data_IF_242631841647
#
_entry.id   IF_242631841647
#
_cell.length_a   1.000
_cell.length_b   1.000
_cell.length_c   1.000
_cell.angle_alpha   90.00
_cell.angle_beta   90.00
_cell.angle_gamma   90.00
#
_symmetry.space_group_name_H-M   'P 1'
#
loop_
_entity.id
_entity.type
_entity.pdbx_description
1 polymer ?
#
# COMPACT_ATOMS: atom_id res chain seq x y z
N UNK A 1 14.72 -1.13 24.70
CA UNK A 1 15.64 -0.69 22.96
C UNK A 1 15.06 -0.82 21.98
N UNK A 2 15.25 0.26 21.36
CA UNK A 2 14.69 -0.05 20.00
C UNK A 2 15.64 -0.46 19.08
N UNK A 3 14.56 -1.23 18.18
CA UNK A 3 15.35 -1.63 17.09
C UNK A 3 16.45 -0.84 16.38
N UNK A 4 16.46 0.36 16.17
CA UNK A 4 16.70 1.47 15.71
C UNK A 4 17.96 1.98 16.26
N UNK A 5 17.98 1.76 17.64
CA UNK A 5 19.16 2.20 18.48
C UNK A 5 20.36 0.57 18.40
N UNK A 6 20.04 -0.20 17.88
CA UNK A 6 20.72 -1.60 17.75
C UNK A 6 22.05 -1.81 16.80
N UNK A 7 21.59 -0.56 15.39
CA UNK A 7 22.33 -0.65 14.65
C UNK A 7 22.92 0.54 14.10
N UNK A 8 22.50 1.81 14.48
CA UNK A 8 23.38 3.02 14.52
C UNK A 8 24.66 3.00 15.21
N UNK A 9 24.75 2.24 16.39
CA UNK A 9 25.61 2.08 17.45
C UNK A 9 26.97 1.22 16.19
N UNK A 10 26.41 0.24 15.26
CA UNK A 10 27.47 -0.55 14.04
C UNK A 10 28.24 0.48 13.57
N UNK A 11 27.73 1.20 12.48
CA UNK A 11 28.77 1.98 12.16
C UNK A 11 29.88 3.03 12.10
N UNK A 12 30.02 3.07 13.38
CA UNK A 12 31.13 3.97 14.07
C UNK A 12 32.60 3.21 13.92
N UNK A 13 32.92 2.58 12.40
CA UNK A 13 34.46 2.53 11.98
C UNK A 13 34.75 2.90 10.80
N UNK A 14 35.20 4.11 10.14
CA UNK A 14 36.03 4.26 8.83
C UNK A 14 37.92 3.89 8.93
N UNK A 15 38.07 2.51 8.43
CA UNK A 15 39.73 2.76 7.94
C UNK A 15 39.87 2.83 6.60
N UNK A 16 40.72 3.70 6.47
CA UNK A 16 41.35 4.32 5.39
C UNK A 16 41.87 3.79 3.91
N UNK A 17 41.84 4.31 2.86
CA UNK A 17 42.35 4.09 1.75
C UNK A 17 42.01 4.47 0.14
N UNK A 18 43.47 5.55 0.14
CA UNK A 18 42.45 6.30 -1.09
C UNK A 18 43.24 6.00 -2.52
N UNK A 19 42.44 6.86 -3.47
CA UNK A 19 42.52 7.77 -4.71
C UNK A 19 43.41 6.46 -5.83
N UNK A 20 43.49 7.08 -7.14
CA UNK A 20 42.50 8.36 -7.66
C UNK A 20 42.46 7.46 -9.71
N UNK A 21 41.60 8.28 -9.88
CA UNK A 21 41.79 8.73 -11.65
C UNK A 21 41.25 7.56 -13.04
N UNK A 22 40.87 8.83 -13.29
CA UNK A 22 40.09 8.37 -15.03
C UNK A 22 41.21 8.11 -16.35
N UNK A 23 40.07 7.78 -17.26
CA UNK A 23 40.55 7.05 -18.49
C UNK A 23 39.16 7.60 -19.49
N UNK A 24 39.62 8.05 -20.05
CA UNK A 24 38.86 8.88 -21.53
C UNK A 24 38.17 7.72 -22.49
N UNK A 25 36.82 7.79 -23.20
CA UNK A 25 36.61 6.67 -24.35
C UNK A 25 37.62 7.56 -25.43
N UNK A 26 37.77 6.44 -26.31
CA UNK A 26 38.81 6.61 -27.28
C UNK A 26 38.04 6.28 -28.42
N UNK A 27 37.39 6.67 -29.47
CA UNK A 27 36.45 6.09 -30.78
C UNK A 27 37.87 5.71 -31.89
N UNK A 28 37.78 5.07 -31.66
CA UNK A 28 38.99 3.81 -33.80
C UNK A 28 38.08 3.55 -34.43
N UNK A 29 37.96 4.47 -35.81
CA UNK A 29 37.05 3.64 -36.82
C UNK A 29 38.17 2.80 -37.65
N UNK A 30 37.29 1.95 -37.84
CA UNK A 30 37.87 0.46 -38.46
C UNK A 30 38.31 -0.82 -38.29
N UNK A 31 36.70 -1.64 -38.00
CA UNK A 31 36.48 -2.95 -37.78
C UNK A 31 35.20 -3.16 -38.44
N UNK A 32 35.43 -3.90 -39.30
CA UNK A 32 34.13 -5.01 -40.13
C UNK A 32 33.29 -5.03 -39.42
N UNK A 33 31.73 -5.17 -38.75
CA UNK A 33 30.83 -5.56 -38.38
C UNK A 33 30.33 -6.95 -38.75
N UNK A 34 29.89 -7.87 -37.26
CA UNK A 34 29.71 -9.24 -37.37
C UNK A 34 28.41 -9.62 -38.13
N UNK A 35 28.39 -10.95 -38.19
CA UNK A 35 27.17 -10.54 -39.61
C UNK A 35 25.81 -10.80 -38.44
N UNK A 36 24.91 -10.42 -39.26
CA UNK A 36 23.64 -10.10 -38.46
C UNK A 36 22.78 -11.70 -37.53
N UNK A 37 23.05 -11.73 -36.69
CA UNK A 37 22.39 -12.63 -35.74
C UNK A 37 20.70 -11.55 -36.12
N UNK A 38 19.85 -12.58 -36.95
CA UNK A 38 18.49 -12.01 -36.77
C UNK A 38 17.81 -11.96 -35.51
N UNK A 39 17.08 -10.97 -34.55
CA UNK A 39 16.38 -10.68 -34.01
C UNK A 39 15.65 -9.43 -34.46
N UNK A 40 15.33 -8.86 -35.44
CA UNK A 40 13.88 -8.23 -35.64
C UNK A 40 13.14 -8.58 -34.74
N UNK A 41 12.50 -7.32 -34.36
CA UNK A 41 11.12 -7.38 -33.34
C UNK A 41 10.15 -8.34 -34.96
N UNK A 42 9.16 -8.53 -35.06
CA UNK A 42 8.37 -9.58 -35.36
C UNK A 42 7.41 -7.59 -36.31
N UNK A 43 7.42 -8.02 -37.26
CA UNK A 43 6.99 -6.70 -37.92
C UNK A 43 5.68 -5.85 -37.45
N UNK A 44 4.99 -4.71 -36.79
CA UNK A 44 3.91 -4.93 -36.83
C UNK A 44 2.99 -5.07 -37.51
N UNK A 45 1.87 -5.69 -37.35
CA UNK A 45 0.88 -6.46 -37.92
C UNK A 45 -0.30 -5.69 -38.34
N UNK A 46 -0.30 -4.88 -39.81
CA UNK A 46 -0.93 -3.61 -40.34
C UNK A 46 -2.48 -3.93 -39.48
N UNK A 47 -2.90 -2.77 -39.00
CA UNK A 47 -4.66 -3.21 -38.81
C UNK A 47 -5.35 -3.94 -39.34
N UNK A 48 -5.30 -3.96 -40.49
CA UNK A 48 -5.84 -4.89 -41.64
C UNK A 48 -6.64 -6.05 -41.48
N UNK A 49 -4.99 -6.61 -40.31
CA UNK A 49 -5.14 -7.86 -40.14
C UNK A 49 -5.53 -8.61 -38.89
N UNK A 50 -6.53 -7.65 -37.92
CA UNK A 50 -6.98 -7.49 -36.58
C UNK A 50 -8.46 -7.94 -36.85
N UNK A 51 -8.61 -9.36 -37.13
CA UNK A 51 -9.62 -10.04 -37.10
C UNK A 51 -9.96 -10.09 -35.21
N UNK A 52 -11.29 -8.85 -34.72
CA UNK A 52 -11.34 -9.34 -33.55
C UNK A 52 -11.96 -10.96 -33.75
N UNK A 53 -11.58 -11.93 -32.66
CA UNK A 53 -12.53 -13.17 -32.61
C UNK A 53 -13.56 -12.87 -31.85
N UNK A 54 -14.74 -13.55 -32.36
CA UNK A 54 -16.03 -13.16 -31.67
C UNK A 54 -15.74 -13.45 -30.30
N UNK A 55 -15.92 -12.70 -29.45
CA UNK A 55 -15.47 -12.56 -28.25
C UNK A 55 -16.56 -13.96 -27.30
N UNK A 56 -15.92 -14.90 -26.88
CA UNK A 56 -16.71 -15.85 -26.58
C UNK A 56 -17.99 -15.63 -25.60
N UNK A 57 -19.11 -15.80 -25.92
CA UNK A 57 -20.38 -15.60 -25.72
C UNK A 57 -20.31 -16.24 -23.85
N UNK A 58 -19.85 -17.53 -23.48
CA UNK A 58 -19.73 -18.07 -22.66
C UNK A 58 -19.02 -17.65 -20.93
N UNK A 59 -18.07 -16.11 -21.35
CA UNK A 59 -17.66 -15.66 -20.31
C UNK A 59 -18.34 -14.39 -19.70
N UNK A 60 -18.67 -13.70 -20.66
CA UNK A 60 -19.78 -12.67 -20.23
C UNK A 60 -21.36 -13.41 -19.67
N UNK A 61 -21.75 -14.46 -20.54
CA UNK A 61 -22.91 -15.42 -19.68
C UNK A 61 -23.03 -15.60 -18.34
N UNK A 62 -21.54 -16.47 -17.74
CA UNK A 62 -20.92 -16.92 -16.90
C UNK A 62 -20.83 -15.50 -15.80
N UNK A 63 -20.26 -14.68 -16.22
CA UNK A 63 -20.21 -13.30 -15.04
C UNK A 63 -21.45 -12.89 -15.11
N UNK A 64 -22.78 -12.67 -15.83
CA UNK A 64 -23.88 -12.05 -15.80
C UNK A 64 -24.86 -12.88 -14.73
N UNK A 65 -24.52 -14.49 -15.27
CA UNK A 65 -25.09 -15.60 -14.04
C UNK A 65 -24.82 -15.44 -12.83
N UNK A 66 -23.69 -15.59 -12.59
CA UNK A 66 -22.74 -15.18 -11.06
C UNK A 66 -23.46 -13.91 -10.53
N UNK A 67 -23.54 -12.93 -11.25
CA UNK A 67 -24.00 -11.41 -10.62
C UNK A 67 -25.80 -12.11 -10.27
N UNK A 68 -26.02 -12.20 -11.13
CA UNK A 68 -27.52 -12.42 -10.87
C UNK A 68 -27.55 -13.57 -9.77
N UNK A 69 -27.36 -14.88 -10.00
CA UNK A 69 -27.49 -15.68 -8.63
C UNK A 69 -26.78 -15.12 -7.20
N UNK A 70 -25.92 -14.13 -7.22
CA UNK A 70 -25.45 -13.92 -5.89
C UNK A 70 -26.55 -12.96 -5.55
N UNK A 71 -27.43 -12.23 -6.24
CA UNK A 71 -28.51 -11.42 -5.07
C UNK A 71 -29.20 -12.07 -4.55
N UNK A 72 -29.64 -13.53 -5.19
CA UNK A 72 -30.20 -14.61 -4.61
C UNK A 72 -30.25 -15.60 -3.58
N UNK A 73 -28.52 -15.56 -3.96
CA UNK A 73 -27.48 -16.37 -2.66
C UNK A 73 -28.05 -16.42 -1.06
N UNK A 74 -28.50 -17.58 -0.45
CA UNK A 74 -28.66 -17.69 0.83
C UNK A 74 -28.23 -18.57 1.94
N UNK A 75 -27.22 -19.47 1.15
CA UNK A 75 -26.24 -20.27 2.19
C UNK A 75 -24.75 -20.08 1.29
N UNK A 76 -23.97 -20.29 2.33
CA UNK A 76 -22.10 -20.41 2.03
C UNK A 76 -22.35 -21.35 1.26
N UNK A 77 -23.00 -22.76 1.32
CA UNK A 77 -22.48 -23.81 0.34
C UNK A 77 -22.95 -23.47 -1.31
N UNK A 78 -23.63 -22.88 -1.27
CA UNK A 78 -24.61 -22.33 -2.64
C UNK A 78 -23.56 -21.23 -3.11
N UNK A 79 -22.80 -19.99 -2.34
CA UNK A 79 -22.00 -19.16 -3.00
C UNK A 79 -20.25 -20.23 -3.44
N UNK A 80 -20.50 -20.68 -2.33
CA UNK A 80 -19.19 -22.01 -3.02
C UNK A 80 -19.14 -22.74 -4.53
N UNK A 81 -20.25 -23.16 -4.48
CA UNK A 81 -20.65 -23.86 -5.71
C UNK A 81 -21.22 -22.87 -6.52
N UNK A 82 -21.42 -21.58 -6.61
CA UNK A 82 -21.28 -20.63 -7.66
C UNK A 82 -20.00 -19.78 -8.06
N UNK A 83 -19.28 -19.53 -7.25
CA UNK A 83 -17.79 -19.26 -7.59
C UNK A 83 -17.35 -20.64 -8.38
N UNK A 84 -17.41 -21.70 -7.65
CA UNK A 84 -16.65 -22.98 -8.16
C UNK A 84 -17.03 -23.35 -9.96
N UNK A 85 -18.43 -22.90 -10.06
CA UNK A 85 -19.03 -22.70 -11.78
C UNK A 85 -18.32 -21.88 -12.08
N UNK A 86 -18.21 -20.91 -11.69
CA UNK A 86 -17.67 -19.76 -12.45
C UNK A 86 -16.51 -20.20 -12.57
N UNK A 87 -15.13 -20.19 -11.94
CA UNK A 87 -14.25 -20.67 -11.73
C UNK A 87 -13.59 -21.94 -13.41
N UNK A 88 -14.90 -22.63 -12.71
CA UNK A 88 -14.06 -23.34 -14.20
C UNK A 88 -14.81 -23.20 -15.66
N UNK A 89 -15.57 -22.31 -15.41
CA UNK A 89 -16.07 -21.83 -16.92
C UNK A 89 -14.88 -20.41 -17.38
N UNK A 90 -14.43 -19.82 -16.56
CA UNK A 90 -13.08 -18.94 -16.18
C UNK A 90 -12.04 -19.69 -17.33
N UNK A 91 -11.92 -20.84 -16.53
CA UNK A 91 -10.27 -21.44 -16.84
C UNK A 91 -10.80 -22.43 -18.03
N UNK A 92 -11.94 -23.21 -18.43
CA UNK A 92 -12.07 -23.37 -19.89
C UNK A 92 -12.36 -22.16 -21.15
N UNK A 93 -12.87 -21.23 -20.69
CA UNK A 93 -13.02 -20.33 -22.09
C UNK A 93 -11.32 -19.61 -22.41
N UNK A 94 -11.32 -19.70 -21.14
CA UNK A 94 -9.49 -18.73 -21.54
C UNK A 94 -8.30 -20.05 -21.69
N UNK A 95 -8.75 -20.91 -21.53
CA UNK A 95 -7.71 -22.17 -21.55
C UNK A 95 -6.61 -22.18 -20.23
N UNK A 96 -7.05 -21.87 -19.52
CA UNK A 96 -6.27 -22.52 -18.33
C UNK A 96 -6.25 -23.38 -17.49
N UNK A 97 -5.01 -23.84 -16.90
CA UNK A 97 -4.94 -24.53 -15.61
C UNK A 97 -6.35 -24.68 -14.89
N UNK A 98 -7.11 -26.34 -14.26
CA UNK A 98 -8.06 -26.11 -13.92
C UNK A 98 -7.17 -25.56 -12.64
N UNK A 99 -8.54 -25.27 -12.06
CA UNK A 99 -8.53 -24.03 -11.25
C UNK A 99 -8.51 -25.15 -9.47
N UNK A 100 -7.63 -25.09 -8.89
CA UNK A 100 -7.22 -25.63 -7.22
C UNK A 100 -8.55 -25.72 -6.72
N UNK A 101 -8.57 -27.05 -6.51
CA UNK A 101 -9.87 -26.73 -5.52
C UNK A 101 -10.56 -26.01 -4.10
N UNK A 102 -9.07 -25.42 -3.46
CA UNK A 102 -9.56 -25.02 -2.43
C UNK A 102 -9.99 -23.41 -2.63
N UNK A 103 -10.99 -22.78 -2.37
CA UNK A 103 -11.62 -21.64 -3.12
C UNK A 103 -10.86 -20.44 -3.08
N UNK A 104 -9.77 -20.26 -1.89
CA UNK A 104 -9.59 -18.54 -1.58
C UNK A 104 -7.51 -19.23 -2.62
N UNK A 105 -7.35 -20.67 -3.09
CA UNK A 105 -6.25 -20.77 -3.66
C UNK A 105 -7.23 -20.36 -5.84
N UNK A 106 -7.91 -20.82 -5.58
CA UNK A 106 -8.40 -20.52 -7.03
C UNK A 106 -9.06 -18.91 -7.18
N UNK A 107 -9.49 -18.52 -6.30
CA UNK A 107 -9.69 -17.15 -6.27
C UNK A 107 -7.85 -16.38 -6.74
N UNK A 108 -7.07 -16.80 -6.20
CA UNK A 108 -5.76 -16.25 -5.96
C UNK A 108 -5.47 -16.36 -8.06
N UNK A 109 -5.37 -17.61 -8.16
CA UNK A 109 -4.83 -18.24 -9.44
C UNK A 109 -5.91 -17.48 -10.40
N UNK A 110 -6.76 -16.95 -10.39
CA UNK A 110 -8.13 -16.74 -11.44
C UNK A 110 -8.17 -15.41 -11.55
N UNK A 111 -7.68 -14.53 -10.23
CA UNK A 111 -8.01 -12.94 -10.17
C UNK A 111 -7.28 -11.93 -10.90
N UNK A 112 -6.38 -12.13 -11.89
CA UNK A 112 -6.05 -11.59 -13.00
C UNK A 112 -7.05 -11.40 -14.03
N UNK A 113 -8.17 -12.33 -14.14
CA UNK A 113 -9.13 -12.36 -15.13
C UNK A 113 -10.34 -12.53 -14.81
N UNK A 114 -10.64 -11.79 -12.71
CA UNK A 114 -11.44 -11.47 -12.30
C UNK A 114 -11.99 -10.45 -12.11
N UNK A 115 -13.36 -9.86 -12.97
CA UNK A 115 -13.79 -8.83 -13.38
C UNK A 115 -14.43 -7.78 -12.06
N UNK A 116 -13.79 -6.51 -11.73
CA UNK A 116 -13.97 -5.29 -10.62
C UNK A 116 -14.94 -5.47 -10.21
N UNK A 117 -15.99 -5.55 -11.06
CA UNK A 117 -17.43 -5.33 -10.82
C UNK A 117 -18.35 -6.62 -9.82
N UNK A 118 -17.64 -7.94 -10.43
CA UNK A 118 -18.11 -9.03 -9.68
C UNK A 118 -17.40 -9.27 -8.42
N UNK A 119 -16.09 -8.42 -7.93
CA UNK A 119 -15.09 -9.04 -6.81
C UNK A 119 -16.18 -8.27 -5.70
N UNK A 120 -16.64 -7.21 -6.21
CA UNK A 120 -16.70 -6.35 -4.99
C UNK A 120 -18.17 -7.30 -4.72
N UNK A 121 -19.51 -7.38 -5.72
CA UNK A 121 -20.68 -8.47 -5.20
C UNK A 121 -20.32 -9.77 -4.74
N UNK A 122 -18.74 -10.51 -4.88
CA UNK A 122 -18.56 -11.42 -4.45
C UNK A 122 -17.94 -11.17 -3.00
N UNK A 123 -17.01 -10.40 -2.67
CA UNK A 123 -17.08 -10.08 -1.37
C UNK A 123 -17.89 -9.21 -0.21
N UNK A 124 -19.08 -8.69 -0.92
CA UNK A 124 -20.22 -8.42 -0.38
C UNK A 124 -20.77 -9.88 0.50
N UNK A 125 -21.34 -10.29 -0.39
CA UNK A 125 -21.43 -11.77 -0.32
C UNK A 125 -20.93 -12.62 0.27
N UNK A 126 -19.59 -12.85 0.28
CA UNK A 126 -18.54 -13.16 1.04
C UNK A 126 -18.72 -12.86 2.69
N UNK A 127 -18.89 -11.62 2.70
CA UNK A 127 -18.77 -10.81 3.88
C UNK A 127 -20.07 -11.30 5.23
N UNK A 128 -21.01 -11.37 4.03
CA UNK A 128 -22.56 -11.86 4.73
C UNK A 128 -22.34 -13.19 5.24
N UNK A 129 -21.74 -14.31 4.84
CA UNK A 129 -21.60 -15.73 5.01
C UNK A 129 -20.61 -15.83 6.02
N UNK A 130 -19.67 -14.65 6.68
CA UNK A 130 -18.24 -14.68 6.97
C UNK A 130 -17.28 -15.90 5.93
N UNK A 131 -17.26 -15.80 4.98
CA UNK A 131 -16.22 -16.28 4.01
C UNK A 131 -15.37 -15.34 3.99
N UNK A 132 -14.47 -15.05 4.93
CA UNK A 132 -13.22 -14.24 5.20
C UNK A 132 -12.14 -14.60 4.11
N UNK A 133 -11.75 -15.96 4.02
CA UNK A 133 -10.81 -16.36 3.23
C UNK A 133 -10.66 -15.62 1.56
N UNK A 134 -12.08 -15.86 1.25
CA UNK A 134 -12.34 -15.45 -0.06
C UNK A 134 -12.14 -13.74 -0.24
N UNK A 135 -12.67 -13.44 0.53
CA UNK A 135 -12.20 -11.61 0.67
C UNK A 135 -10.71 -11.24 0.86
N UNK A 136 -10.11 -12.07 1.55
CA UNK A 136 -8.59 -11.90 2.22
C UNK A 136 -7.88 -12.53 0.53
N UNK A 137 -8.50 -13.34 -0.19
CA UNK A 137 -8.05 -13.73 -1.45
C UNK A 137 -8.05 -12.58 -2.71
N UNK A 138 -9.50 -11.83 -2.82
CA UNK A 138 -9.50 -10.93 -3.71
C UNK A 138 -8.70 -9.84 -3.27
N UNK A 139 -8.57 -9.37 -1.80
CA UNK A 139 -7.60 -8.33 -1.65
C UNK A 139 -6.13 -8.18 -1.62
N UNK A 140 -5.14 -9.58 -1.23
CA UNK A 140 -4.20 -10.26 -1.94
C UNK A 140 -4.07 -9.82 -3.67
N UNK A 141 -5.04 -10.00 -3.97
CA UNK A 141 -4.77 -9.76 -5.43
C UNK A 141 -5.01 -8.41 -6.35
N UNK A 142 -5.38 -7.61 -5.34
CA UNK A 142 -5.77 -6.54 -5.70
C UNK A 142 -6.88 -6.19 -6.68
N UNK A 143 -8.14 -6.84 -6.15
CA UNK A 143 -8.95 -6.61 -6.86
C UNK A 143 -10.78 -6.29 -6.33
N UNK A 144 -10.13 -5.36 -4.95
CA UNK A 144 -11.83 -4.68 -4.69
C UNK A 144 -10.79 -3.27 -4.48
N UNK A 145 -10.70 -2.58 -5.70
CA UNK A 145 -10.39 -1.19 -6.03
C UNK A 145 -11.57 -0.30 -5.21
N UNK A 146 -12.66 -0.57 -5.39
CA UNK A 146 -14.25 -0.24 -5.18
C UNK A 146 -14.59 -1.20 -4.01
N UNK A 147 -14.35 -0.98 -2.68
CA UNK A 147 -15.02 -2.14 -1.84
C UNK A 147 -16.44 -1.89 -1.49
N UNK A 148 -17.05 -3.06 -1.01
CA UNK A 148 -18.29 -2.59 -0.97
C UNK A 148 -18.84 -1.64 -0.24
N UNK A 149 -20.08 -0.53 -0.05
CA UNK A 149 -20.10 -0.18 1.38
C UNK A 149 -19.86 -0.08 2.49
N UNK A 150 -20.80 -1.54 3.23
CA UNK A 150 -20.88 -2.06 4.25
C UNK A 150 -19.57 -3.22 4.53
N UNK A 151 -18.22 -3.15 3.32
CA UNK A 151 -17.33 -4.13 4.06
C UNK A 151 -16.92 -3.83 5.15
N UNK A 152 -16.31 -2.72 4.81
CA UNK A 152 -15.23 -2.25 6.00
C UNK A 152 -15.69 -2.10 7.86
N UNK A 153 -16.97 -1.50 7.55
CA UNK A 153 -18.09 -2.01 8.90
C UNK A 153 -18.22 -3.33 9.58
N UNK A 154 -18.43 -3.89 8.58
CA UNK A 154 -18.75 -5.87 8.72
C UNK A 154 -17.56 -6.14 9.09
N UNK A 155 -16.49 -6.21 8.13
CA UNK A 155 -14.47 -6.60 8.60
C UNK A 155 -14.43 -6.78 10.05
N UNK A 156 -14.67 -4.67 10.77
CA UNK A 156 -14.28 -4.51 11.65
C UNK A 156 -15.26 -5.01 12.69
N UNK A 157 -16.64 -4.94 12.76
CA UNK A 157 -17.26 -5.50 13.66
C UNK A 157 -17.28 -7.39 13.41
N UNK A 158 -16.53 -7.46 12.92
CA UNK A 158 -15.84 -9.26 13.16
C UNK A 158 -14.38 -9.50 13.64
N UNK A 159 -13.98 -8.08 13.97
CA UNK A 159 -12.65 -7.74 14.73
C UNK A 159 -11.56 -8.23 13.95
N UNK A 160 -11.46 -8.15 12.16
CA UNK A 160 -10.83 -8.68 11.35
C UNK A 160 -9.47 -7.66 10.50
N UNK A 161 -9.13 -7.40 11.52
CA UNK A 161 -8.04 -5.79 10.86
C UNK A 161 -6.87 -6.28 10.02
N UNK A 162 -6.68 -7.35 9.95
CA UNK A 162 -5.78 -8.08 9.14
C UNK A 162 -6.37 -7.74 7.83
N UNK A 163 -8.20 -7.88 7.45
CA UNK A 163 -8.61 -7.83 6.24
C UNK A 163 -8.48 -6.23 5.52
N UNK A 164 -9.73 -5.35 7.13
CA UNK A 164 -9.54 -4.15 6.82
C UNK A 164 -7.98 -3.55 6.03
N UNK A 165 -6.73 -3.31 6.81
CA UNK A 165 -5.55 -3.56 6.25
C UNK A 165 -5.50 -3.90 4.85
N UNK A 166 -5.47 -4.98 4.58
CA UNK A 166 -5.40 -5.67 2.89
C UNK A 166 -6.99 -4.99 1.96
N UNK A 167 -8.04 -4.87 2.51
CA UNK A 167 -8.88 -3.77 1.35
C UNK A 167 -8.30 -2.63 1.46
N UNK A 168 -7.95 -1.33 2.07
CA UNK A 168 -7.72 -0.35 2.21
C UNK A 168 -6.21 -0.45 1.51
N UNK A 169 -5.54 -0.75 1.50
CA UNK A 169 -4.22 -0.75 0.71
C UNK A 169 -3.87 -0.65 -1.04
N UNK A 170 -5.39 -1.50 -0.83
CA UNK A 170 -5.61 -1.45 -2.52
C UNK A 170 -6.48 -0.87 -3.17
N UNK A 171 -7.43 -0.38 -1.88
CA UNK A 171 -8.51 1.00 -2.49
C UNK A 171 -8.23 2.04 -3.25
N UNK A 172 -8.89 1.92 -4.31
CA UNK A 172 -9.01 3.17 -5.36
C UNK A 172 -9.87 4.27 -5.28
N UNK A 173 -10.82 4.10 -4.62
CA UNK A 173 -11.93 5.42 -4.24
C UNK A 173 -12.47 4.68 -2.45
N UNK A 174 -12.58 5.26 -1.79
CA UNK A 174 -12.92 5.09 -0.21
C UNK A 174 -14.11 6.16 0.01
N UNK A 175 -15.34 6.34 0.28
CA UNK A 175 -16.04 6.99 0.61
C UNK A 175 -15.77 7.64 1.79
N UNK A 176 -16.62 8.39 2.50
CA UNK A 176 -16.30 9.33 4.11
C UNK A 176 -17.15 8.03 4.89
N UNK A 177 -18.00 7.18 4.63
CA UNK A 177 -18.61 6.31 5.73
C UNK A 177 -17.52 4.95 5.43
N UNK A 178 -16.84 5.00 4.72
CA UNK A 178 -15.85 3.68 4.81
C UNK A 178 -14.38 4.09 5.32
N UNK A 179 -14.02 5.36 5.07
CA UNK A 179 -12.69 5.90 5.71
C UNK A 179 -13.21 6.29 7.49
N UNK A 180 -14.81 6.64 7.89
CA UNK A 180 -14.79 7.04 9.30
C UNK A 180 -14.49 5.37 10.42
N UNK A 181 -15.91 4.56 9.14
CA UNK A 181 -15.44 3.00 9.52
C UNK A 181 -13.99 2.29 9.94
N UNK A 182 -13.21 2.41 9.30
CA UNK A 182 -11.93 2.13 9.47
C UNK A 182 -11.21 2.90 10.64
N UNK A 183 -11.31 4.84 10.31
CA UNK A 183 -10.99 5.25 12.08
C UNK A 183 -11.56 5.20 13.06
N UNK A 184 -12.65 4.33 13.36
CA UNK A 184 -13.18 4.71 14.38
C UNK A 184 -12.25 3.14 14.66
N UNK A 185 -12.66 2.00 13.96
CA UNK A 185 -12.31 0.69 14.00
C UNK A 185 -10.35 0.98 14.32
N UNK A 186 -9.83 1.82 14.20
CA UNK A 186 -8.29 1.47 14.81
C UNK A 186 -8.18 2.33 15.81
N UNK A 187 -8.77 3.98 15.92
CA UNK A 187 -8.44 4.50 17.13
C UNK A 187 -9.46 4.31 18.54
N UNK A 188 -10.44 3.54 17.92
CA UNK A 188 -11.26 2.95 19.17
C UNK A 188 -10.96 1.68 19.04
N UNK A 189 -10.90 0.66 19.50
CA UNK A 189 -10.62 -0.77 19.10
C UNK A 189 -11.58 -1.35 20.00
N UNK A 190 -13.03 -1.58 19.59
CA UNK A 190 -14.27 -1.95 20.95
C UNK A 190 -13.91 -3.21 21.74
N UNK A 191 -12.62 -4.36 20.97
CA UNK A 191 -12.67 -5.40 21.79
C UNK A 191 -10.93 -5.87 21.91
N UNK A 192 -11.14 -6.55 23.01
CA UNK A 192 -9.41 -7.17 22.86
C UNK A 192 -9.40 -8.06 21.98
N UNK A 193 -10.18 -8.73 21.29
CA UNK A 193 -10.11 -9.43 19.73
C UNK A 193 -9.57 -8.66 19.06
N UNK A 194 -10.29 -7.29 18.49
CA UNK A 194 -9.43 -6.43 17.51
C UNK A 194 -8.48 -6.40 17.90
N UNK A 195 -8.01 -5.61 19.30
CA UNK A 195 -6.37 -5.00 19.46
C UNK A 195 -5.57 -6.32 19.19
N UNK A 196 -5.83 -7.80 19.51
CA UNK A 196 -4.76 -8.95 19.37
C UNK A 196 -4.63 -9.19 17.82
N UNK A 197 -5.59 -8.81 16.81
CA UNK A 197 -5.81 -8.76 15.66
C UNK A 197 -4.77 -7.77 14.83
N UNK A 198 -5.07 -6.51 15.88
CA UNK A 198 -3.72 -5.48 15.37
C UNK A 198 -2.80 -5.76 15.56
N UNK A 199 -2.35 -6.24 16.70
CA UNK A 199 -1.71 -6.88 17.46
C UNK A 199 -0.18 -7.86 15.56
N UNK A 200 -1.41 -8.94 15.62
CA UNK A 200 -0.75 -9.51 14.41
C UNK A 200 -0.44 -9.09 13.22
N UNK A 201 -1.04 -7.36 12.35
CA UNK A 201 -1.05 -6.70 11.51
C UNK A 201 0.32 -6.22 11.99
N UNK A 202 0.51 -5.86 13.57
CA UNK A 202 1.79 -5.34 13.66
C UNK A 202 3.12 -6.32 13.78
N UNK A 203 3.18 -7.37 13.98
CA UNK A 203 3.92 -8.82 13.49
C UNK A 203 4.09 -8.71 12.32
N UNK A 204 3.59 -8.90 11.43
CA UNK A 204 3.78 -8.31 10.05
C UNK A 204 4.79 -7.51 9.40
N UNK A 205 4.94 -6.55 10.24
CA UNK A 205 5.70 -5.04 9.72
C UNK A 205 6.99 -5.40 10.76
N UNK A 206 7.06 -5.80 11.73
CA UNK A 206 8.67 -6.50 12.54
C UNK A 206 8.73 -7.55 11.44
N UNK A 207 8.33 -8.78 11.25
CA UNK A 207 8.71 -9.71 10.56
C UNK A 207 9.78 -9.08 9.26
N UNK A 208 8.73 -8.27 8.34
CA UNK A 208 9.14 -7.61 7.04
C UNK A 208 10.49 -6.48 7.55
N UNK A 209 10.28 -6.01 8.82
CA UNK A 209 11.96 -5.25 9.09
C UNK A 209 13.09 -6.41 9.07
N UNK A 210 12.74 -7.49 9.53
CA UNK A 210 13.42 -8.66 10.36
C UNK A 210 14.30 -8.64 9.05
N UNK A 211 13.02 -8.83 8.07
CA UNK A 211 13.55 -9.58 6.57
C UNK A 211 14.49 -8.94 5.69
N UNK A 212 14.19 -7.06 5.81
CA UNK A 212 14.83 -5.97 5.55
C UNK A 212 16.08 -6.41 5.87
N UNK A 213 16.56 -6.19 6.98
CA UNK A 213 17.81 -6.49 7.83
C UNK A 213 18.77 -7.26 7.10
N UNK A 214 17.90 -8.85 7.67
CA UNK A 214 18.58 -10.17 6.72
C UNK A 214 18.90 -9.55 5.38
N UNK A 215 18.09 -9.20 4.54
CA UNK A 215 19.01 -9.21 3.11
C UNK A 215 19.60 -7.80 2.65
N UNK A 216 20.31 -7.37 3.31
CA UNK A 216 21.13 -6.12 3.88
C UNK A 216 22.74 -7.14 4.45
N UNK A 217 22.27 -8.10 5.01
CA UNK A 217 23.51 -8.88 5.46
C UNK A 217 23.90 -9.95 4.39
N UNK A 218 23.39 -10.11 3.09
CA UNK A 218 23.35 -11.61 2.20
C UNK A 218 24.87 -10.81 1.17
N UNK A 219 25.98 -10.29 1.25
CA UNK A 219 26.68 -10.43 0.69
C UNK A 219 27.19 -11.37 -0.82
N UNK A 220 27.21 -10.57 -2.05
CA UNK A 220 27.40 -11.34 -3.27
C UNK A 220 27.63 -10.26 -4.08
N UNK A 221 28.47 -10.93 -5.06
CA UNK A 221 28.92 -9.99 -6.29
C UNK A 221 27.69 -9.79 -7.40
N UNK A 222 27.66 -8.48 -7.48
CA UNK A 222 26.13 -7.93 -8.43
C UNK A 222 25.34 -7.70 -7.54
N UNK A 223 25.25 -7.57 -6.39
CA UNK A 223 24.14 -6.65 -5.15
C UNK A 223 23.96 -5.84 -4.54
N UNK A 224 24.62 -4.88 -5.37
CA UNK A 224 24.94 -3.26 -4.58
C UNK A 224 23.30 -2.42 -4.53
N UNK A 225 22.61 -2.72 -5.44
CA UNK A 225 21.34 -2.11 -5.92
C UNK A 225 20.24 -2.62 -4.96
N UNK A 226 20.49 -4.28 -5.21
CA UNK A 226 19.73 -4.82 -3.64
C UNK A 226 19.99 -4.29 -2.45
N UNK A 227 21.31 -4.22 -1.98
CA UNK A 227 21.93 -3.88 -0.74
C UNK A 227 20.89 -2.49 -0.59
N UNK A 228 21.37 -1.40 -1.23
CA UNK A 228 20.56 -0.03 -1.34
C UNK A 228 19.13 -0.14 -1.29
N UNK A 229 18.48 -0.63 -1.96
CA UNK A 229 17.06 -1.22 -1.53
C UNK A 229 16.76 -1.85 -0.48
N UNK A 230 17.54 -2.81 -0.04
CA UNK A 230 16.99 -3.39 1.55
C UNK A 230 17.32 -2.48 2.87
N UNK A 231 18.40 -1.64 2.71
CA UNK A 231 19.00 -0.61 3.37
C UNK A 231 17.28 0.09 3.49
N UNK A 232 17.13 0.91 2.58
CA UNK A 232 16.08 1.59 2.07
C UNK A 232 14.38 1.37 2.97
N UNK A 233 14.23 -0.13 2.28
CA UNK A 233 13.28 -0.87 2.54
C UNK A 233 13.21 -0.89 4.48
N UNK A 234 14.51 -1.55 4.97
CA UNK A 234 14.53 -1.54 6.02
C UNK A 234 14.38 -0.26 7.05
N UNK A 235 14.58 0.77 6.38
CA UNK A 235 14.95 2.46 7.17
C UNK A 235 13.12 2.48 7.59
N UNK A 236 12.58 2.59 6.45
CA UNK A 236 11.23 2.56 6.43
C UNK A 236 10.19 1.58 6.90
N UNK A 237 10.54 0.32 6.97
CA UNK A 237 9.71 -0.47 7.86
C UNK A 237 9.98 -0.25 9.36
N UNK A 238 10.99 0.02 9.37
CA UNK A 238 11.75 0.23 11.39
C UNK A 238 11.14 1.62 11.70
N UNK A 239 10.83 2.81 10.87
CA UNK A 239 10.05 3.73 10.63
C UNK A 239 8.83 3.85 11.13
N UNK A 240 8.07 3.20 10.49
CA UNK A 240 6.95 2.72 10.26
C UNK A 240 5.97 1.46 11.62
N UNK A 241 7.33 0.63 12.24
CA UNK A 241 6.76 -0.13 13.18
C UNK A 241 7.21 0.52 15.05
N UNK A 242 8.42 1.19 14.97
CA UNK A 242 9.19 1.54 15.99
C UNK A 242 8.35 3.31 16.76
N UNK A 243 8.43 2.82 18.26
CA UNK A 243 7.07 3.68 18.52
C UNK A 243 5.74 3.90 18.30
N UNK A 244 5.28 3.52 17.14
CA UNK A 244 3.67 3.12 16.86
C UNK A 244 3.01 1.93 17.67
N UNK A 245 1.83 2.36 17.81
CA UNK A 245 1.22 1.33 19.14
C UNK A 245 0.42 0.32 17.83
N UNK A 246 0.13 -1.10 18.10
CA UNK A 246 -0.77 -1.97 17.10
C UNK A 246 -1.95 -1.40 16.61
N UNK A 247 -2.81 -0.34 16.92
CA UNK A 247 -3.71 0.28 15.95
C UNK A 247 -3.01 1.45 15.34
N UNK A 248 -2.08 2.28 15.82
CA UNK A 248 -1.78 2.86 15.03
C UNK A 248 -0.53 2.91 13.84
N UNK A 249 -0.02 1.30 13.63
CA UNK A 249 0.11 0.34 12.72
C UNK A 249 -0.95 0.05 11.62
N UNK A 250 -2.06 -0.22 11.64
CA UNK A 250 -2.63 -0.01 11.43
C UNK A 250 -3.47 1.30 10.53
N UNK A 251 -3.25 2.08 11.16
CA UNK A 251 -3.56 3.43 10.06
C UNK A 251 -2.76 3.93 9.22
N UNK A 252 -1.53 3.46 8.99
CA UNK A 252 -0.47 3.58 7.79
C UNK A 252 -1.37 2.90 6.77
N UNK A 253 -2.15 2.25 6.54
CA UNK A 253 -2.73 0.87 5.43
C UNK A 253 -3.40 1.86 4.95
N UNK A 254 -4.33 2.99 5.42
CA UNK A 254 -5.06 3.81 4.91
C UNK A 254 -4.39 5.75 4.67
N UNK A 255 -3.43 5.73 5.83
CA UNK A 255 -2.95 7.47 4.77
C UNK A 255 -1.33 6.92 3.74
N UNK A 256 -1.40 5.58 3.79
CA UNK A 256 -0.67 4.80 2.40
C UNK A 256 -1.11 4.85 1.34
N UNK A 257 -2.45 4.67 1.38
CA UNK A 257 -3.40 4.98 0.16
C UNK A 257 -3.14 6.15 -0.49
N UNK A 258 -3.32 6.60 -1.80
CA UNK A 258 -2.85 7.38 -2.62
C UNK A 258 -4.01 8.22 -2.59
N UNK A 259 -5.36 7.07 -2.77
CA UNK A 259 -6.80 7.88 -3.58
C UNK A 259 -7.80 7.89 -2.18
N UNK A 260 -7.11 8.81 -0.63
CA UNK A 260 -8.05 9.64 0.14
C UNK A 260 -7.52 11.12 -0.11
N UNK A 261 -8.51 11.58 -0.90
CA UNK A 261 -9.11 12.85 -1.12
C UNK A 261 -9.58 13.48 -0.04
N UNK A 262 -8.99 15.22 -0.03
CA UNK A 262 -8.89 15.55 1.36
C UNK A 262 -10.52 16.05 1.40
N UNK A 263 -11.19 16.06 0.39
CA UNK A 263 -13.11 16.54 1.12
C UNK A 263 -13.59 15.53 1.61
N UNK A 264 -13.36 13.83 0.87
CA UNK A 264 -13.54 12.89 1.62
C UNK A 264 -13.20 12.38 3.09
N UNK A 265 -11.64 12.89 3.03
CA UNK A 265 -10.91 12.68 4.49
C UNK A 265 -11.57 13.75 5.48
N UNK A 266 -12.30 14.68 5.02
CA UNK A 266 -12.82 16.18 5.81
C UNK A 266 -14.14 15.38 6.51
N UNK A 267 -14.55 15.03 5.25
CA UNK A 267 -16.08 14.42 5.98
C UNK A 267 -16.41 13.30 7.01
N UNK A 268 -15.23 12.73 6.83
CA UNK A 268 -15.02 11.81 7.73
C UNK A 268 -14.31 12.11 9.09
N UNK A 269 -13.70 12.93 8.93
CA UNK A 269 -12.79 13.26 10.12
C UNK A 269 -13.49 14.25 10.88
N UNK A 270 -14.62 15.10 10.32
CA UNK A 270 -15.18 16.12 11.22
C UNK A 270 -16.67 14.65 11.85
N UNK A 271 -16.33 13.58 11.66
CA UNK A 271 -17.50 12.91 12.81
C UNK A 271 -16.96 11.99 13.83
N UNK A 272 -15.42 12.44 13.68
CA UNK A 272 -14.61 11.26 14.91
C UNK A 272 -15.03 12.57 16.50
N UNK A 273 -15.17 11.54 17.09
CA UNK A 273 -15.08 12.05 19.32
C UNK A 273 -13.56 12.71 19.04
N UNK A 274 -13.64 13.57 20.78
CA UNK A 274 -12.41 14.25 21.02
C UNK A 274 -11.39 13.27 21.25
N UNK A 275 -11.60 12.09 21.08
CA UNK A 275 -10.63 11.00 22.07
C UNK A 275 -10.10 10.84 20.65
N UNK A 276 -10.90 10.39 19.84
CA UNK A 276 -10.36 10.18 18.46
C UNK A 276 -9.31 10.82 17.31
N UNK A 277 -9.51 12.21 17.88
CA UNK A 277 -9.11 13.24 17.12
C UNK A 277 -7.89 13.20 17.95
N UNK A 278 -7.62 13.79 19.01
CA UNK A 278 -6.46 13.15 19.84
C UNK A 278 -5.71 12.09 19.74
N UNK A 279 -5.92 11.29 19.69
CA UNK A 279 -4.97 9.83 19.37
C UNK A 279 -4.96 9.90 17.42
N UNK A 280 -5.54 10.45 16.57
CA UNK A 280 -5.11 10.70 15.17
C UNK A 280 -4.03 11.79 15.44
N UNK A 281 -4.14 13.03 15.82
CA UNK A 281 -3.23 14.11 16.20
C UNK A 281 -1.88 13.26 16.48
N UNK A 282 -1.45 12.77 17.70
CA UNK A 282 -0.42 11.76 18.06
C UNK A 282 0.29 10.85 17.27
N UNK A 283 -0.74 9.93 16.29
CA UNK A 283 -0.50 9.23 15.50
C UNK A 283 0.23 9.81 14.54
N UNK A 284 -0.23 11.32 13.53
CA UNK A 284 0.23 11.85 12.73
C UNK A 284 1.69 12.82 13.00
N UNK A 285 1.67 13.62 14.44
CA UNK A 285 2.90 14.21 14.84
C UNK A 285 4.08 13.03 14.94
N UNK A 286 3.58 12.03 15.52
CA UNK A 286 5.03 10.78 15.80
C UNK A 286 5.30 10.43 13.91
N UNK A 287 4.67 10.63 12.89
CA UNK A 287 4.98 10.57 11.69
C UNK A 287 6.15 11.81 11.02
N UNK A 288 5.42 13.06 11.61
CA UNK A 288 5.95 14.13 11.19
C UNK A 288 7.56 13.92 12.02
N UNK A 289 7.50 13.87 13.33
CA UNK A 289 8.80 13.61 13.74
C UNK A 289 10.22 12.52 13.41
N UNK A 290 9.46 11.21 12.52
CA UNK A 290 9.97 10.35 12.44
C UNK A 290 11.04 10.66 10.69
N UNK A 291 9.77 11.67 9.92
CA UNK A 291 10.40 12.28 8.54
C UNK A 291 11.83 13.29 9.04
N UNK A 292 11.22 13.80 10.12
CA UNK A 292 12.35 14.87 10.19
C UNK A 292 13.57 14.47 10.83
N UNK A 293 13.86 13.52 11.45
CA UNK A 293 14.78 12.56 11.90
C UNK A 293 15.59 11.66 11.10
N UNK A 294 15.01 11.42 10.12
CA UNK A 294 15.46 10.26 8.92
C UNK A 294 14.62 11.29 7.15
N UNK A 295 15.41 11.96 7.32
CA UNK A 295 15.04 13.34 5.73
C UNK A 295 15.47 12.23 4.47
N UNK A 296 16.26 11.23 4.86
CA UNK A 296 16.91 10.28 4.01
C UNK A 296 15.85 9.21 3.51
N UNK A 297 14.57 9.18 4.00
CA UNK A 297 13.88 8.14 3.80
C UNK A 297 12.40 8.36 2.87
N UNK A 298 12.88 8.11 1.61
CA UNK A 298 11.91 8.33 0.88
C UNK A 298 11.49 7.02 0.28
N UNK A 299 10.37 6.74 -0.47
CA UNK A 299 9.21 5.66 -0.87
C UNK A 299 10.16 4.42 -1.95
N UNK A 300 10.18 3.27 -1.44
CA UNK A 300 10.92 2.31 -1.73
C UNK A 300 10.67 1.34 -3.00
N UNK A 301 10.21 1.81 -3.98
CA UNK A 301 8.84 1.02 -5.12
C UNK A 301 9.85 -0.54 -5.35
N UNK A 302 11.12 -0.71 -5.09
CA UNK A 302 11.89 -1.70 -5.24
C UNK A 302 11.48 -2.30 -4.47
N UNK A 303 11.53 -2.35 -3.18
CA UNK A 303 11.39 -3.09 -1.94
C UNK A 303 9.98 -3.96 -2.23
N UNK A 304 9.16 -3.81 -2.96
CA UNK A 304 8.06 -4.91 -3.59
C UNK A 304 8.09 -5.40 -4.58
N UNK A 305 9.10 -5.49 -5.13
CA UNK A 305 9.06 -6.33 -7.35
C UNK A 305 10.82 -6.99 -6.57
N UNK A 306 11.78 -6.28 -6.08
CA UNK A 306 12.74 -7.05 -6.03
C UNK A 306 12.61 -7.74 -4.50
N UNK A 307 12.17 -7.57 -3.37
CA UNK A 307 12.43 -8.04 -2.47
C UNK A 307 11.12 -8.61 -1.48
N UNK A 308 9.86 -8.28 -1.96
CA UNK A 308 9.13 -9.12 -1.80
C UNK A 308 8.29 -7.90 -0.56
N UNK A 309 8.83 -7.01 0.06
CA UNK A 309 8.82 -6.17 1.20
C UNK A 309 7.39 -5.93 1.07
N UNK A 310 6.10 -6.05 0.91
CA UNK A 310 5.11 -5.61 0.97
C UNK A 310 4.20 -4.47 1.71
N UNK A 311 4.62 -4.49 2.77
CA UNK A 311 4.48 -3.51 3.55
C UNK A 311 5.31 -2.51 3.56
N UNK A 312 6.25 -2.16 2.47
CA UNK A 312 7.08 -0.78 2.23
C UNK A 312 5.60 0.08 1.03
N UNK A 313 4.54 -0.57 0.57
CA UNK A 313 4.03 0.17 -0.06
C UNK A 313 2.74 0.64 0.93
N UNK A 314 2.74 0.53 2.37
CA UNK A 314 1.75 0.89 3.24
C UNK A 314 2.50 1.86 4.31
N UNK A 315 3.70 2.82 3.67
CA UNK A 315 4.67 3.36 4.76
C UNK A 315 3.77 4.97 3.89
N UNK A 316 3.24 5.92 4.92
CA UNK A 316 2.72 6.78 4.59
C UNK A 316 3.03 8.02 3.91
N UNK A 317 3.45 8.36 2.66
CA UNK A 317 4.22 9.43 2.56
C UNK A 317 4.05 10.91 3.45
N UNK A 318 5.24 11.77 3.49
CA UNK A 318 4.95 12.65 4.02
C UNK A 318 3.87 13.61 4.07
N UNK A 319 3.65 13.89 2.38
CA UNK A 319 2.83 14.33 1.71
C UNK A 319 1.82 14.26 2.29
N UNK A 320 1.21 13.04 2.41
CA UNK A 320 -0.17 12.25 2.43
C UNK A 320 -0.30 12.51 4.18
N UNK A 321 0.60 12.61 5.05
CA UNK A 321 1.00 13.23 6.84
C UNK A 321 -0.07 14.64 6.80
N UNK A 322 1.70 14.94 6.32
CA UNK A 322 0.83 16.99 6.39
C UNK A 322 -0.44 17.19 5.63
N UNK A 323 -0.74 16.37 4.70
CA UNK A 323 -2.49 17.00 3.80
C UNK A 323 -3.45 16.90 5.23
N UNK A 324 -3.22 15.37 6.15
CA UNK A 324 -4.18 14.29 7.30
C UNK A 324 -4.28 15.60 8.15
N UNK A 325 -2.67 16.15 8.27
CA UNK A 325 -2.91 17.26 9.51
C UNK A 325 -3.45 18.08 9.23
N UNK A 326 -3.43 18.82 8.12
CA UNK A 326 -3.99 20.21 7.41
C UNK A 326 -5.67 20.18 7.74
N UNK A 327 -6.56 18.58 7.56
CA UNK A 327 -7.59 18.08 7.37
C UNK A 327 -8.26 18.02 8.69
N UNK A 328 -7.30 17.14 9.73
CA UNK A 328 -7.56 17.10 11.20
C UNK A 328 -7.61 18.71 12.26
N UNK A 329 -6.74 19.51 11.43
CA UNK A 329 -6.95 21.01 12.35
C UNK A 329 -7.92 21.64 11.31
N UNK A 330 -8.64 21.67 10.20
CA UNK A 330 -9.24 22.33 9.47
C UNK A 330 -10.64 22.05 10.08
N UNK A 331 -10.76 20.56 10.60
CA UNK A 331 -12.25 19.91 11.39
C UNK A 331 -12.28 20.05 12.78
N UNK A 332 -11.42 20.26 13.15
CA UNK A 332 -10.95 20.32 15.13
C UNK A 332 -10.71 20.98 15.53
N UNK A 333 -9.54 22.26 14.72
CA UNK A 333 -8.68 23.38 15.71
C UNK A 333 -9.31 23.50 17.11
N UNK A 334 -10.56 24.23 17.15
CA UNK A 334 -10.92 24.60 18.36
C UNK A 334 -11.18 23.83 19.57
N UNK A 335 -11.39 22.24 19.26
CA UNK A 335 -11.35 21.34 20.20
C UNK A 335 -9.85 20.96 20.84
N UNK A 336 -8.78 21.06 19.67
CA UNK A 336 -7.37 20.30 19.97
C UNK A 336 -6.20 21.71 20.31
N UNK A 337 -7.00 22.67 20.27
CA UNK A 337 -6.43 24.05 21.07
C UNK A 337 -6.72 24.06 22.35
N UNK A 338 -7.88 23.74 22.58
CA UNK A 338 -8.60 23.59 24.20
C UNK A 338 -8.65 23.03 24.66
N UNK A 339 -7.98 21.41 24.30
CA UNK A 339 -7.24 19.73 25.24
C UNK A 339 -6.01 20.40 25.53
N UNK A 340 -6.48 20.28 26.89
CA UNK A 340 -4.80 20.53 27.69
C UNK A 340 -3.50 19.49 27.61
N UNK A 341 -4.79 17.95 27.27
CA UNK A 341 -3.82 16.88 27.35
C UNK A 341 -3.25 16.95 25.81
N UNK A 342 -3.21 17.71 25.02
CA UNK A 342 -2.68 17.39 23.40
C UNK A 342 -1.92 19.12 23.54
N UNK A 343 -1.96 20.26 24.36
CA UNK A 343 -1.43 21.18 24.00
C UNK A 343 -0.10 21.31 23.70
N UNK A 344 1.06 20.91 24.57
CA UNK A 344 1.73 20.38 24.53
C UNK A 344 2.68 19.72 22.82
N UNK A 345 1.77 18.77 23.06
CA UNK A 345 1.90 18.12 21.41
C UNK A 345 1.94 18.53 20.05
N UNK A 346 0.86 20.04 20.30
CA UNK A 346 -0.04 20.92 19.33
C UNK A 346 1.55 22.16 19.07
N UNK A 347 1.88 22.17 20.13
CA UNK A 347 3.02 23.35 20.17
C UNK A 347 4.04 22.82 19.46
N UNK A 348 4.45 21.29 19.65
CA UNK A 348 5.66 21.04 19.27
C UNK A 348 5.45 20.91 17.79
N UNK A 349 4.71 20.27 17.54
CA UNK A 349 4.04 20.01 16.16
C UNK A 349 4.07 21.77 15.15
N UNK A 350 3.52 22.45 16.32
CA UNK A 350 3.53 23.85 15.45
C UNK A 350 5.00 24.28 15.16
N UNK A 351 6.35 24.06 16.28
CA UNK A 351 7.39 24.29 15.82
C UNK A 351 8.18 23.39 14.92
N UNK A 352 8.06 22.30 14.67
CA UNK A 352 7.78 21.23 13.56
C UNK A 352 7.84 21.65 12.10
N UNK A 353 6.09 22.40 12.07
CA UNK A 353 5.67 22.39 10.62
C UNK A 353 5.97 23.90 10.26
N UNK A 354 6.61 25.08 11.51
CA UNK A 354 6.91 26.18 10.42
C UNK A 354 8.44 26.00 10.63
N UNK A 355 9.24 25.36 11.18
CA UNK A 355 10.81 24.73 10.33
C UNK A 355 10.67 24.13 9.25
N UNK A 356 9.71 23.14 9.06
CA UNK A 356 8.99 22.90 7.26
C UNK A 356 8.49 23.88 6.68
N UNK A 357 7.89 24.74 7.22
CA UNK A 357 7.36 25.30 5.72
C UNK A 357 8.39 26.80 5.16
N UNK A 358 9.51 27.13 6.23
CA UNK A 358 10.76 27.80 6.00
C UNK A 358 11.35 27.09 5.05
N UNK A 359 11.74 26.14 5.41
CA UNK A 359 12.42 25.15 4.34
C UNK A 359 12.02 24.88 2.96
N UNK A 360 10.52 24.63 2.85
CA UNK A 360 10.11 24.41 1.53
C UNK A 360 9.84 25.98 0.91
N UNK A 361 9.16 27.32 1.42
CA UNK A 361 10.33 28.37 1.21
C UNK A 361 11.60 28.94 0.49
N UNK A 362 12.36 28.12 1.26
CA UNK A 362 13.56 28.37 0.69
C UNK A 362 13.98 27.51 -0.40
N UNK A 363 13.46 26.36 -0.39
CA UNK A 363 13.31 24.97 -1.24
C UNK A 363 13.04 25.55 -2.66
N UNK A 364 11.85 26.34 -2.66
CA UNK A 364 10.80 26.32 -3.80
C UNK A 364 11.61 27.19 -4.98
N UNK A 365 12.37 28.31 -4.81
CA UNK A 365 12.93 28.44 -6.05
C UNK A 365 13.38 28.09 -6.73
N UNK A 366 14.91 26.93 -5.67
CA UNK A 366 15.83 25.96 -6.00
C UNK A 366 15.23 25.24 -7.50
N UNK A 367 14.01 24.61 -6.92
CA UNK A 367 13.25 23.72 -7.76
C UNK A 367 12.08 23.86 -8.51
N UNK A 368 11.90 24.89 -9.00
CA UNK A 368 11.39 25.71 -9.68
C UNK A 368 12.57 26.13 -11.08
N UNK A 369 13.56 26.12 -10.79
CA UNK A 369 15.16 26.70 -11.89
C UNK A 369 14.94 25.13 -12.18
N UNK A 370 15.09 24.18 -11.07
CA UNK A 370 15.56 22.72 -11.26
C UNK A 370 14.44 22.40 -12.95
N UNK A 371 12.98 22.51 -12.85
CA UNK A 371 11.99 22.72 -13.53
C UNK A 371 12.10 22.96 -14.51
N UNK A 372 12.73 24.08 -14.78
CA UNK A 372 13.06 24.76 -16.19
C UNK A 372 14.09 24.26 -16.93
N UNK A 373 15.31 23.93 -15.74
CA UNK A 373 16.60 23.39 -16.56
C UNK A 373 16.15 22.09 -17.29
N UNK A 374 15.04 21.51 -16.69
CA UNK A 374 14.66 19.96 -17.32
C UNK A 374 13.85 20.38 -18.67
N UNK A 375 13.15 21.26 -18.74
CA UNK A 375 12.17 21.47 -19.82
C UNK A 375 12.81 22.06 -21.14
N UNK A 376 14.48 22.75 -20.74
CA UNK A 376 15.33 23.27 -21.57
C UNK A 376 16.03 22.54 -22.65
N UNK A 377 15.69 20.51 -21.96
CA UNK A 377 16.81 20.07 -22.42
C UNK A 377 15.27 18.99 -23.83
#
# INVERSE_FOLDING_TARGET
MTLLAAITSSAANPAAGGGPVAHPIVLTPGAAPPPPTSSALPTPIPPSAWTLAPADPTLPKAASFLAASLTSCSSLPRLRTLLNSFFAALSQSLSLPPPPPALPAATRALAPYFPAALASLVASKAASFAEFDVIFALAESRRLPHPPADLISTLSDNDRADLVCSVLRQAADLRSSEILAALCFFLSPGTNKAYDAMMRVKGRWKDAAVLAVQKCREKGPGKMKVDAAARQAALLLMMGHDGFSSPEVCLHYLFASGNVDSVVLGAAVAELNGGEVVRLMRYLNKWIGKYQRFPEAQACPEAVGMLGLEQCDSVPSFGAVIRALGVLLDNHFSHLVLSTEVREELMAAEVMVRQLAVEAESSGPILDLLRRLQHDK
#
